data_IF_174208454707
#
_entry.id   IF_174208454707
#
_cell.length_a   1.000
_cell.length_b   1.000
_cell.length_c   1.000
_cell.angle_alpha   90.00
_cell.angle_beta   90.00
_cell.angle_gamma   90.00
#
_symmetry.space_group_name_H-M   'P 1'
#
loop_
_entity.id
_entity.type
_entity.pdbx_description
1 polymer ?
#
# COMPACT_ATOMS: atom_id res chain seq x y z
N UNK A 1 46.89 -1.39 78.38
CA UNK A 1 47.33 -0.77 77.20
C UNK A 1 47.15 -0.82 75.82
N UNK A 2 46.76 -0.02 75.43
CA UNK A 2 46.23 -0.21 73.92
C UNK A 2 44.57 0.26 73.75
N UNK A 3 45.04 1.71 73.47
CA UNK A 3 43.99 2.72 72.49
C UNK A 3 43.52 2.36 70.91
N UNK A 4 42.23 1.67 70.34
CA UNK A 4 42.01 1.99 69.21
C UNK A 4 40.44 2.75 69.29
N UNK A 5 40.68 3.97 68.95
CA UNK A 5 39.60 4.82 68.34
C UNK A 5 39.29 4.54 67.28
N UNK A 6 37.72 4.04 66.95
CA UNK A 6 36.95 4.14 65.78
C UNK A 6 36.11 5.03 65.66
N UNK A 7 36.11 5.92 64.38
CA UNK A 7 35.58 7.11 64.13
C UNK A 7 34.26 7.18 64.03
N UNK A 8 33.65 8.16 64.49
CA UNK A 8 32.09 8.71 64.29
C UNK A 8 31.62 8.50 63.09
N UNK A 9 31.15 8.01 62.21
CA UNK A 9 30.85 8.08 60.71
C UNK A 9 29.67 9.27 61.08
N UNK A 10 30.02 10.88 60.22
CA UNK A 10 28.83 11.92 60.48
C UNK A 10 27.37 11.72 59.49
N UNK A 11 26.27 11.39 60.67
CA UNK A 11 25.10 10.82 59.42
C UNK A 11 24.66 12.29 58.97
N UNK A 12 25.66 12.90 57.74
CA UNK A 12 25.33 13.82 56.95
C UNK A 12 25.69 13.55 55.58
N UNK A 13 25.84 12.32 54.58
CA UNK A 13 26.34 12.27 53.93
C UNK A 13 24.63 11.06 53.32
N UNK A 14 24.02 11.13 53.90
CA UNK A 14 22.72 10.16 53.34
C UNK A 14 21.76 11.00 52.32
N UNK A 15 22.39 12.13 52.50
CA UNK A 15 21.24 13.13 51.16
C UNK A 15 21.86 13.64 50.02
N UNK A 16 22.33 12.53 48.89
CA UNK A 16 22.33 12.89 47.97
C UNK A 16 22.28 11.55 46.81
N UNK A 17 21.26 10.95 46.88
CA UNK A 17 20.51 10.09 45.78
C UNK A 17 19.02 9.61 46.24
N UNK A 18 18.76 11.13 45.67
CA UNK A 18 17.17 11.60 45.68
C UNK A 18 17.09 12.11 43.93
N UNK A 19 18.06 12.32 43.22
CA UNK A 19 17.62 13.29 41.83
C UNK A 19 17.93 12.28 40.80
N UNK A 20 17.61 11.96 40.21
CA UNK A 20 16.76 11.43 38.90
C UNK A 20 16.01 9.98 38.93
N UNK A 21 14.92 9.61 39.51
CA UNK A 21 13.81 8.92 38.94
C UNK A 21 13.23 9.90 38.08
N UNK A 22 13.54 10.13 36.40
CA UNK A 22 13.90 10.78 35.15
C UNK A 22 12.23 10.37 34.81
N UNK A 23 11.36 10.90 34.49
CA UNK A 23 10.23 10.78 33.58
C UNK A 23 10.71 9.69 32.02
N UNK A 24 10.25 8.37 32.51
CA UNK A 24 10.58 7.32 31.17
C UNK A 24 9.36 6.42 31.06
N UNK A 25 8.24 6.82 31.11
CA UNK A 25 7.17 6.35 30.15
C UNK A 25 7.04 6.79 28.98
N UNK A 26 8.03 6.97 28.10
CA UNK A 26 7.93 7.01 26.60
C UNK A 26 6.56 6.30 26.01
N UNK A 27 5.68 6.72 25.73
CA UNK A 27 4.62 5.60 24.68
C UNK A 27 5.59 4.93 23.75
N UNK A 28 6.09 3.46 24.01
CA UNK A 28 6.18 2.72 22.45
C UNK A 28 5.03 2.31 21.71
N UNK A 29 4.54 3.30 21.49
CA UNK A 29 3.47 3.04 20.25
C UNK A 29 4.46 2.22 18.91
N UNK A 30 4.38 1.16 19.17
CA UNK A 30 4.65 0.01 18.35
C UNK A 30 3.80 0.24 16.74
N UNK A 31 4.23 0.71 15.99
CA UNK A 31 3.61 0.80 14.71
C UNK A 31 3.88 -0.69 14.11
N UNK A 32 2.95 -2.12 14.66
CA UNK A 32 3.25 -3.21 14.03
C UNK A 32 3.03 -2.55 12.13
N UNK A 33 4.59 -2.81 11.95
CA UNK A 33 4.97 -2.66 10.56
C UNK A 33 4.26 -3.92 9.62
N UNK A 34 2.82 -4.21 9.07
CA UNK A 34 2.70 -5.70 8.25
C UNK A 34 4.06 -5.48 6.86
N UNK A 35 4.54 -6.29 7.21
CA UNK A 35 5.82 -6.57 6.00
C UNK A 35 4.60 -6.65 4.60
N UNK A 36 5.38 -5.78 3.59
CA UNK A 36 4.15 -5.79 2.13
C UNK A 36 5.33 -7.20 1.41
N UNK A 37 4.83 -7.91 0.75
CA UNK A 37 5.76 -9.03 -0.67
C UNK A 37 6.06 -8.35 -1.47
N UNK A 38 6.67 -9.16 -2.77
CA UNK A 38 6.92 -8.65 -3.87
C UNK A 38 6.09 -8.04 -4.39
N UNK A 39 6.31 -7.05 -5.56
CA UNK A 39 5.28 -6.22 -5.92
C UNK A 39 5.91 -6.08 -7.63
N UNK A 40 4.95 -5.64 -8.39
CA UNK A 40 5.75 -5.96 -9.79
C UNK A 40 4.28 -5.00 -10.86
N UNK A 41 4.52 -4.28 -11.81
CA UNK A 41 4.09 -3.84 -12.95
C UNK A 41 3.83 -4.77 -13.64
N UNK A 42 2.49 -4.72 -14.34
CA UNK A 42 2.81 -6.12 -15.12
C UNK A 42 1.47 -5.79 -16.29
N UNK A 43 1.63 -4.33 -16.75
CA UNK A 43 1.03 -3.92 -18.39
C UNK A 43 1.01 -4.36 -19.15
N UNK A 44 2.30 -4.99 -19.34
CA UNK A 44 2.83 -5.36 -20.88
C UNK A 44 1.98 -6.57 -20.90
N UNK A 45 2.37 -8.20 -19.80
CA UNK A 45 0.99 -8.37 -19.93
C UNK A 45 -0.29 -9.08 -19.66
N UNK A 46 -0.82 -7.76 -19.62
CA UNK A 46 -2.08 -7.27 -19.32
C UNK A 46 -2.69 -7.07 -20.95
N UNK A 47 -1.81 -5.95 -21.87
CA UNK A 47 -2.11 -5.93 -22.88
C UNK A 47 -3.36 -6.47 -23.90
N UNK A 48 -2.88 -7.57 -24.43
CA UNK A 48 -3.72 -8.31 -24.99
C UNK A 48 -5.07 -8.92 -24.18
N UNK A 49 -5.17 -9.15 -23.18
CA UNK A 49 -6.17 -9.67 -22.30
C UNK A 49 -7.76 -8.20 -22.70
N UNK A 50 -6.91 -6.84 -22.14
CA UNK A 50 -7.85 -5.48 -21.77
C UNK A 50 -7.94 -5.28 -23.33
N UNK A 51 -7.54 -5.51 -24.17
CA UNK A 51 -7.39 -5.34 -26.37
C UNK A 51 -8.76 -6.11 -26.24
N UNK A 52 -8.47 -7.71 -26.02
CA UNK A 52 -9.74 -8.98 -26.31
C UNK A 52 -11.13 -7.94 -25.70
N UNK A 53 -10.55 -7.56 -24.61
CA UNK A 53 -12.41 -7.30 -23.56
C UNK A 53 -12.75 -6.27 -24.72
N UNK A 54 -11.83 -5.08 -24.85
CA UNK A 54 -12.24 -3.90 -25.39
C UNK A 54 -12.92 -3.97 -26.87
N UNK A 55 -12.47 -4.94 -27.75
CA UNK A 55 -12.55 -5.42 -28.82
C UNK A 55 -13.52 -6.12 -29.18
N UNK A 56 -14.48 -7.06 -28.36
CA UNK A 56 -15.75 -7.40 -28.01
C UNK A 56 -16.39 -6.75 -27.98
N UNK A 57 -15.95 -5.13 -27.13
CA UNK A 57 -17.58 -4.20 -27.20
C UNK A 57 -17.22 -3.40 -28.26
N UNK A 58 -16.03 -3.38 -29.13
CA UNK A 58 -16.14 -2.94 -30.26
C UNK A 58 -15.07 -1.45 -29.85
N UNK A 59 -14.45 -1.70 -28.88
CA UNK A 59 -13.52 -0.38 -28.52
C UNK A 59 -11.95 0.05 -28.94
N UNK A 60 -11.44 0.46 -29.06
CA UNK A 60 -10.29 0.43 -29.28
C UNK A 60 -9.03 -0.10 -28.46
N UNK A 61 -8.27 -0.41 -28.17
CA UNK A 61 -7.10 -1.10 -27.44
C UNK A 61 -6.63 0.36 -26.35
N UNK A 62 -6.45 -0.14 -25.28
CA UNK A 62 -5.84 0.59 -24.27
C UNK A 62 -4.37 0.73 -24.62
N UNK A 63 -3.85 1.70 -24.31
CA UNK A 63 -2.06 1.25 -24.49
C UNK A 63 -1.62 1.24 -23.25
N UNK A 64 -0.55 0.67 -22.65
CA UNK A 64 0.27 1.03 -21.17
C UNK A 64 0.89 1.97 -20.99
N UNK A 65 0.78 2.85 -20.24
CA UNK A 65 0.93 3.91 -19.36
C UNK A 65 2.06 3.88 -18.10
N UNK A 66 3.42 4.54 -18.11
CA UNK A 66 4.30 3.98 -17.27
C UNK A 66 3.59 4.48 -15.54
N UNK A 67 2.84 5.93 -16.11
CA UNK A 67 2.68 6.61 -14.77
C UNK A 67 1.14 5.94 -13.96
N UNK A 68 0.40 5.73 -14.98
CA UNK A 68 -0.40 4.87 -14.65
C UNK A 68 -0.51 3.18 -14.28
N UNK A 69 0.94 2.94 -14.24
CA UNK A 69 1.34 1.84 -13.97
C UNK A 69 2.00 2.23 -12.47
N UNK A 70 2.85 2.86 -11.99
CA UNK A 70 3.36 3.39 -11.03
C UNK A 70 2.29 3.75 -9.91
N UNK A 71 1.38 4.20 -10.40
CA UNK A 71 -0.12 4.73 -9.62
C UNK A 71 -1.24 3.70 -8.87
N UNK A 72 -0.94 1.99 -9.81
CA UNK A 72 -1.45 1.02 -9.80
C UNK A 72 -0.47 0.72 -8.70
N UNK A 73 0.67 0.59 -8.62
CA UNK A 73 1.59 -0.24 -8.13
C UNK A 73 1.25 0.32 -6.46
N UNK A 74 1.33 1.92 -6.13
CA UNK A 74 1.63 2.12 -5.22
C UNK A 74 -0.21 1.90 -4.69
N UNK A 75 -1.04 2.13 -5.14
CA UNK A 75 -2.16 1.25 -4.80
C UNK A 75 -1.96 0.16 -4.17
N UNK A 76 -1.66 -0.90 -4.73
CA UNK A 76 -1.47 -2.60 -4.61
C UNK A 76 -0.71 -2.28 -3.42
N UNK A 77 0.38 -1.63 -3.03
CA UNK A 77 1.38 -1.47 -1.66
C UNK A 77 0.54 -1.20 -0.89
N UNK A 78 -0.20 0.25 -0.66
CA UNK A 78 -1.14 0.45 0.14
C UNK A 78 -2.00 -0.43 0.67
N UNK A 79 -3.09 -1.24 -0.20
CA UNK A 79 -3.31 -2.13 0.58
C UNK A 79 -2.73 -3.43 0.95
N UNK A 80 -1.75 -3.59 0.26
CA UNK A 80 -0.81 -4.64 1.12
C UNK A 80 -0.73 -4.32 2.53
N UNK A 81 0.39 -3.40 2.49
CA UNK A 81 0.38 -2.34 3.88
C UNK A 81 -0.50 -2.60 5.56
N UNK A 82 -1.75 -2.68 4.82
CA UNK A 82 -2.68 -2.38 5.40
C UNK A 82 -3.82 -3.62 5.70
N UNK A 83 -3.26 -5.03 5.33
CA UNK A 83 -4.42 -6.42 4.74
C UNK A 83 -5.43 -6.10 4.50
N UNK A 84 -5.55 -4.88 3.44
CA UNK A 84 -7.04 -4.28 3.52
C UNK A 84 -7.23 -4.01 2.17
N UNK A 85 -8.26 -4.92 0.85
CA UNK A 85 -8.99 -4.00 0.20
C UNK A 85 -9.60 -2.37 0.00
N UNK A 86 -9.43 -1.52 -0.19
CA UNK A 86 -9.56 0.17 -0.62
C UNK A 86 -9.44 0.84 -0.94
N UNK A 87 -9.96 1.53 -1.83
CA UNK A 87 -9.79 2.61 -2.67
C UNK A 87 -9.02 3.68 -1.76
N UNK A 88 -9.39 4.19 -0.47
CA UNK A 88 -8.40 5.09 0.47
C UNK A 88 -7.88 3.96 1.39
N UNK A 89 -6.73 4.23 1.60
CA UNK A 89 -5.99 3.63 2.61
C UNK A 89 -4.98 4.38 3.41
N UNK A 90 -5.68 5.73 3.44
CA UNK A 90 -5.22 6.73 4.73
C UNK A 90 -5.16 8.70 3.94
N UNK A 91 -4.87 9.26 5.46
CA UNK A 91 -4.91 10.90 4.84
C UNK A 91 -3.89 10.70 3.69
N UNK A 92 -4.65 11.26 2.55
CA UNK A 92 -3.78 11.76 1.50
C UNK A 92 -3.34 10.57 0.77
N UNK A 93 -3.65 9.55 0.92
CA UNK A 93 -3.64 8.21 0.44
C UNK A 93 -4.94 7.93 -0.11
N UNK A 94 -5.35 8.72 -1.29
CA UNK A 94 -7.13 8.67 -1.78
C UNK A 94 -6.45 8.26 -3.23
N UNK A 95 -7.20 8.14 -3.53
CA UNK A 95 -7.40 7.96 -5.47
C UNK A 95 -6.47 9.37 -6.36
N UNK A 96 -7.50 10.73 -5.78
CA UNK A 96 -7.05 11.97 -6.41
C UNK A 96 -5.82 12.53 -6.51
N UNK A 97 -4.98 12.43 -4.88
CA UNK A 97 -4.33 12.27 -4.83
C UNK A 97 -3.07 11.73 -5.04
N UNK A 98 -3.02 10.72 -5.72
CA UNK A 98 -2.34 9.37 -5.74
C UNK A 98 -2.00 9.94 -7.37
N UNK A 99 -2.78 9.82 -8.49
CA UNK A 99 -3.27 10.27 -9.45
C UNK A 99 -2.23 11.65 -9.96
N UNK A 100 -2.88 12.92 -8.77
CA UNK A 100 -1.87 14.08 -9.03
C UNK A 100 -0.30 13.86 -8.87
N UNK A 101 0.14 13.20 -7.47
CA UNK A 101 1.38 12.56 -7.24
C UNK A 101 2.23 12.50 -8.64
N UNK A 102 1.99 11.60 -9.27
CA UNK A 102 2.27 10.43 -10.36
C UNK A 102 2.38 11.04 -11.85
N UNK A 103 1.58 12.32 -11.13
CA UNK A 103 1.84 13.39 -12.97
C UNK A 103 0.43 13.15 -13.86
N UNK A 104 -0.55 12.23 -13.18
CA UNK A 104 -1.88 11.81 -14.01
C UNK A 104 -2.41 12.97 -14.14
N UNK A 105 -3.44 13.71 -15.16
CA UNK A 105 -4.29 14.31 -14.98
C UNK A 105 -5.76 13.63 -16.23
N UNK A 106 -6.69 14.55 -15.89
CA UNK A 106 -7.77 14.23 -16.91
C UNK A 106 -8.95 13.21 -16.03
N UNK A 107 -9.62 12.77 -16.84
CA UNK A 107 -10.26 11.64 -16.16
C UNK A 107 -9.76 10.11 -16.41
N UNK A 108 -9.94 9.69 -14.83
CA UNK A 108 -9.17 8.74 -14.34
C UNK A 108 -10.06 7.51 -13.43
N UNK A 109 -9.76 6.32 -13.60
CA UNK A 109 -10.58 5.42 -12.70
C UNK A 109 -9.84 4.29 -12.60
N UNK A 110 -10.25 3.62 -11.45
CA UNK A 110 -9.80 2.55 -10.60
C UNK A 110 -10.47 0.82 -10.64
N UNK A 111 -10.10 0.03 -10.86
CA UNK A 111 -10.21 -1.39 -10.39
C UNK A 111 -9.20 -1.76 -8.90
N UNK A 112 -9.71 -2.15 -8.68
CA UNK A 112 -9.00 -2.97 -7.13
C UNK A 112 -9.44 -4.47 -6.68
N UNK A 113 -9.02 -5.50 -6.87
CA UNK A 113 -9.28 -6.67 -6.34
C UNK A 113 -7.95 -7.19 -5.13
N UNK A 114 -8.42 -7.75 -4.88
CA UNK A 114 -7.57 -9.22 -3.08
C UNK A 114 -8.12 -10.52 -3.92
N UNK A 115 -6.99 -11.29 -3.39
CA UNK A 115 -6.99 -12.62 -3.34
C UNK A 115 -6.12 -13.31 -4.41
N UNK A 116 -6.00 -14.86 -4.52
CA UNK A 116 -5.35 -15.87 -4.52
C UNK A 116 -5.34 -16.60 -5.88
N UNK A 117 -5.10 -15.21 -7.24
CA UNK A 117 -5.57 -15.64 -8.21
C UNK A 117 -4.65 -14.73 -9.37
N UNK A 118 -4.39 -15.70 -10.41
CA UNK A 118 -3.58 -14.83 -11.36
C UNK A 118 -4.50 -13.81 -12.12
N UNK A 119 -3.82 -13.29 -13.34
CA UNK A 119 -4.21 -12.23 -13.90
C UNK A 119 -5.63 -12.50 -14.81
N UNK A 120 -5.16 -13.83 -15.57
CA UNK A 120 -6.40 -14.17 -16.25
C UNK A 120 -7.47 -14.20 -15.19
N UNK A 121 -7.72 -15.27 -14.07
CA UNK A 121 -8.66 -14.60 -13.48
C UNK A 121 -9.25 -13.33 -12.83
N UNK A 122 -8.38 -12.65 -12.43
CA UNK A 122 -8.46 -11.53 -12.34
C UNK A 122 -9.50 -10.37 -12.97
N UNK A 123 -9.16 -10.45 -14.31
CA UNK A 123 -9.86 -9.69 -15.59
C UNK A 123 -10.88 -10.47 -15.59
N UNK A 124 -11.49 -12.27 -15.53
CA UNK A 124 -12.61 -12.45 -15.12
C UNK A 124 -13.54 -11.74 -13.82
N UNK A 125 -13.19 -11.92 -13.21
CA UNK A 125 -13.76 -11.12 -11.74
C UNK A 125 -14.07 -10.21 -12.13
N UNK A 126 -13.17 -9.35 -13.01
CA UNK A 126 -13.56 -7.73 -13.27
C UNK A 126 -15.00 -7.54 -14.56
N UNK A 127 -14.72 -8.60 -15.00
CA UNK A 127 -15.96 -8.93 -15.99
C UNK A 127 -16.96 -9.01 -15.67
N UNK A 128 -17.06 -9.77 -14.29
CA UNK A 128 -18.57 -10.43 -14.09
C UNK A 128 -18.85 -9.14 -12.83
N UNK A 129 -18.26 -8.22 -12.79
CA UNK A 129 -18.68 -7.23 -11.71
C UNK A 129 -19.25 -5.96 -12.85
N UNK A 130 -20.07 -5.18 -12.15
CA UNK A 130 -20.60 -3.73 -13.26
C UNK A 130 -19.91 -2.96 -13.04
N UNK A 131 -19.29 -2.60 -11.64
CA UNK A 131 -18.58 -1.35 -11.58
C UNK A 131 -17.57 -1.71 -12.38
N UNK A 132 -16.52 -2.61 -12.09
CA UNK A 132 -15.41 -2.87 -12.40
C UNK A 132 -15.42 -3.27 -14.21
N UNK A 133 -16.34 -3.74 -14.61
CA UNK A 133 -16.68 -3.91 -16.08
C UNK A 133 -16.82 -2.57 -17.29
N UNK A 134 -17.81 -1.57 -16.10
CA UNK A 134 -17.97 -0.30 -16.88
C UNK A 134 -16.54 0.83 -16.72
N UNK A 135 -15.76 0.31 -15.73
CA UNK A 135 -14.23 1.16 -15.91
C UNK A 135 -13.30 0.60 -16.91
N UNK A 136 -13.40 -0.76 -17.23
CA UNK A 136 -12.93 -1.32 -18.31
C UNK A 136 -13.11 -1.15 -19.76
N UNK A 137 -14.59 -0.97 -20.35
CA UNK A 137 -15.53 -0.49 -21.51
C UNK A 137 -15.80 1.18 -21.70
N UNK A 138 -15.39 1.65 -20.59
CA UNK A 138 -15.16 3.51 -20.69
C UNK A 138 -14.66 3.45 -21.91
N UNK A 139 -15.39 4.20 -23.20
CA UNK A 139 -14.68 4.99 -24.21
C UNK A 139 -14.08 5.75 -23.91
N UNK A 140 -13.99 6.58 -23.07
CA UNK A 140 -13.37 7.67 -22.42
C UNK A 140 -11.85 7.99 -22.47
N UNK A 141 -11.91 6.23 -21.96
CA UNK A 141 -10.01 6.16 -21.68
C UNK A 141 -8.96 5.45 -22.72
N UNK A 142 -8.20 5.88 -22.91
CA UNK A 142 -6.80 5.67 -23.63
C UNK A 142 -5.85 4.35 -23.59
N UNK A 143 -5.51 4.89 -21.98
CA UNK A 143 -4.93 4.18 -21.56
C UNK A 143 -4.85 3.50 -20.07
N UNK A 144 -4.07 2.67 -19.64
CA UNK A 144 -4.03 1.92 -18.39
C UNK A 144 -2.52 2.13 -17.84
N UNK A 145 -2.70 1.32 -16.52
CA UNK A 145 -1.49 0.69 -15.96
C UNK A 145 -2.27 -0.45 -15.29
N UNK A 146 -1.50 -1.95 -14.96
CA UNK A 146 -1.86 -2.84 -14.36
C UNK A 146 -0.36 -2.98 -13.01
N UNK A 147 -0.83 -3.06 -11.74
CA UNK A 147 0.19 -3.95 -10.98
C UNK A 147 -0.17 -4.48 -9.77
N UNK A 148 0.47 -5.39 -9.42
CA UNK A 148 0.25 -6.02 -7.95
C UNK A 148 1.26 -5.97 -6.90
N UNK A 149 0.73 -6.15 -5.79
CA UNK A 149 1.94 -6.39 -4.34
C UNK A 149 1.55 -7.86 -3.66
N UNK A 150 2.06 -8.53 -3.08
CA UNK A 150 2.16 -9.79 -2.56
C UNK A 150 1.83 -9.13 -0.89
N UNK A 151 0.40 -10.20 -0.12
CA UNK A 151 1.01 -10.07 1.21
C UNK A 151 2.39 -10.39 1.70
N UNK A 152 2.75 -10.19 2.36
CA UNK A 152 3.99 -10.32 3.04
C UNK A 152 3.92 -11.28 4.17
N UNK A 153 2.85 -11.80 4.83
CA UNK A 153 2.69 -13.25 5.39
C UNK A 153 2.04 -14.34 4.43
N UNK A 154 1.47 -13.97 3.30
CA UNK A 154 0.94 -14.97 2.24
C UNK A 154 1.38 -14.56 1.25
N UNK A 155 2.76 -15.40 0.48
CA UNK A 155 3.11 -15.27 -0.93
C UNK A 155 1.80 -15.17 -1.93
N UNK A 156 1.18 -16.13 -1.88
CA UNK A 156 0.17 -16.08 -2.84
C UNK A 156 -1.12 -15.57 -3.03
N UNK A 157 -1.60 -14.91 -1.93
CA UNK A 157 -2.29 -13.78 -1.48
C UNK A 157 -1.90 -11.97 -2.89
N UNK A 158 -2.51 -11.52 -3.51
CA UNK A 158 -2.34 -10.30 -4.17
C UNK A 158 -3.32 -9.62 -3.75
N UNK A 159 -2.64 -8.22 -4.03
CA UNK A 159 -3.45 -6.93 -4.23
C UNK A 159 -3.40 -6.19 -5.19
N UNK A 160 -4.29 -6.46 -5.98
CA UNK A 160 -4.20 -5.40 -7.51
C UNK A 160 -4.94 -4.51 -7.29
N UNK A 161 -4.18 -3.59 -8.26
CA UNK A 161 -4.68 -2.30 -9.13
C UNK A 161 -5.00 -2.01 -10.16
N UNK A 162 -5.77 -1.67 -10.98
CA UNK A 162 -6.06 -1.28 -12.94
C UNK A 162 -6.45 -0.14 -12.74
N UNK A 163 -5.34 1.09 -13.60
CA UNK A 163 -5.64 2.80 -13.28
C UNK A 163 -6.08 2.92 -14.85
N UNK A 164 -7.02 3.72 -15.08
CA UNK A 164 -7.04 4.04 -16.26
C UNK A 164 -7.45 5.36 -16.24
N UNK A 165 -6.97 5.77 -17.94
CA UNK A 165 -6.84 7.59 -18.32
C UNK A 165 -7.21 7.71 -19.46
N UNK A 166 -7.61 8.97 -19.61
CA UNK A 166 -7.61 9.39 -20.89
C UNK A 166 -6.52 9.63 -21.90
#
# INVERSE_FOLDING_TARGET
MSISTTALLNRRTLFKAAGLAALAGIAACSTVTVPTGEGAGVSSSATSTLSTIRASAGLPALAPDTQLEQAALQQAGYMASRERMSHTTGWGKDFASRMKDNGVRGATAENIAEGRFDQQKLFDIWMHSDGHRRNMLDPDFSRFGLAYVRDGRDPALRYWALVLGR
#
